data_IF_781397653941
#
_entry.id   IF_781397653941
#
_cell.length_a   1.000
_cell.length_b   1.000
_cell.length_c   1.000
_cell.angle_alpha   90.00
_cell.angle_beta   90.00
_cell.angle_gamma   90.00
#
_symmetry.space_group_name_H-M   'P 1'
#
loop_
_entity.id
_entity.type
_entity.pdbx_description
1 polymer ?
#
# COMPACT_ATOMS: atom_id res chain seq x y z
N UNK A 1 -16.75 -8.02 -6.82
CA UNK A 1 -16.02 -7.35 -6.09
C UNK A 1 -16.41 -5.70 -7.18
N UNK A 2 -17.19 -4.83 -6.23
CA UNK A 2 -18.03 -3.69 -6.42
C UNK A 2 -17.13 -2.55 -5.87
N UNK A 3 -16.63 -1.79 -6.84
CA UNK A 3 -15.94 -0.88 -5.96
C UNK A 3 -17.05 0.85 -6.19
N UNK A 4 -17.57 1.21 -5.17
CA UNK A 4 -17.94 2.77 -5.30
C UNK A 4 -16.72 3.76 -6.06
N UNK A 5 -17.69 4.82 -6.86
CA UNK A 5 -16.93 5.70 -7.10
C UNK A 5 -15.98 6.36 -6.05
N UNK A 6 -16.24 6.36 -4.56
CA UNK A 6 -15.83 6.84 -4.23
C UNK A 6 -14.41 6.25 -3.48
N UNK A 7 -14.02 4.91 -3.82
CA UNK A 7 -12.98 4.55 -3.29
C UNK A 7 -11.48 5.29 -4.59
N UNK A 8 -12.16 5.66 -5.41
CA UNK A 8 -10.62 6.61 -6.18
C UNK A 8 -10.07 7.61 -5.58
N UNK A 9 -11.54 8.33 -5.20
CA UNK A 9 -11.16 9.82 -4.01
C UNK A 9 -10.36 9.27 -2.82
N UNK A 10 -10.93 8.21 -2.57
CA UNK A 10 -10.18 7.78 -1.53
C UNK A 10 -8.77 7.39 -1.67
N UNK A 11 -8.21 6.87 -2.72
CA UNK A 11 -7.19 6.61 -3.14
C UNK A 11 -6.04 7.66 -3.10
N UNK A 12 -6.71 8.68 -3.80
CA UNK A 12 -6.38 10.19 -4.42
C UNK A 12 -6.12 10.77 -3.01
N UNK A 13 -6.70 10.93 -1.52
CA UNK A 13 -6.39 11.00 -0.68
C UNK A 13 -5.61 10.33 0.74
N UNK A 14 -4.70 9.25 -0.04
CA UNK A 14 -4.24 8.35 0.63
C UNK A 14 -2.89 8.91 1.19
N UNK A 15 -1.90 9.79 0.56
CA UNK A 15 -0.55 10.87 1.36
C UNK A 15 -1.47 11.71 2.25
N UNK A 16 -2.37 11.80 2.10
CA UNK A 16 -3.30 13.72 2.90
C UNK A 16 -2.77 13.06 4.07
N UNK A 17 -2.32 13.97 5.33
CA UNK A 17 -1.95 13.66 6.71
C UNK A 17 -3.42 13.63 7.68
N UNK A 18 -4.02 14.50 7.36
CA UNK A 18 -5.92 13.91 7.84
C UNK A 18 -6.92 12.98 7.31
N UNK A 19 -6.44 12.85 6.33
CA UNK A 19 -7.62 11.61 5.66
C UNK A 19 -7.13 10.33 5.98
N UNK A 20 -8.91 10.18 6.77
CA UNK A 20 -9.76 8.99 7.61
C UNK A 20 -9.99 7.78 6.37
N UNK A 21 -8.50 6.68 6.31
CA UNK A 21 -8.26 5.94 5.53
C UNK A 21 -9.00 4.17 6.32
N UNK A 22 -10.14 4.41 6.88
CA UNK A 22 -10.84 3.34 7.57
C UNK A 22 -12.14 2.56 6.98
N UNK A 23 -12.42 2.63 5.40
CA UNK A 23 -13.16 2.09 5.00
C UNK A 23 -12.95 0.63 4.43
N UNK A 24 -13.36 -0.66 4.95
CA UNK A 24 -12.50 -1.75 4.73
C UNK A 24 -12.92 -2.41 3.03
N UNK A 25 -13.43 -1.49 2.06
CA UNK A 25 -13.44 -1.59 0.83
C UNK A 25 -12.39 -1.21 0.08
N UNK A 26 -11.74 -0.16 0.62
CA UNK A 26 -10.14 0.23 0.26
C UNK A 26 -9.25 -0.78 0.69
N UNK A 27 -9.19 -1.38 1.50
CA UNK A 27 -8.60 -2.56 1.65
C UNK A 27 -8.52 -3.60 0.92
N UNK A 28 -9.86 -3.71 0.21
CA UNK A 28 -10.13 -4.72 -0.56
C UNK A 28 -9.60 -4.21 -1.73
N UNK A 29 -9.73 -3.19 -2.23
CA UNK A 29 -9.12 -2.49 -3.41
C UNK A 29 -7.62 -2.57 -2.97
N UNK A 30 -7.10 -2.34 -2.50
CA UNK A 30 -5.10 -2.70 -2.39
C UNK A 30 -5.40 -3.87 -2.18
N UNK A 31 -5.56 -4.44 -1.68
CA UNK A 31 -4.74 -6.38 -1.99
C UNK A 31 -5.85 -6.69 -3.25
N UNK A 32 -6.46 -6.54 -4.11
CA UNK A 32 -6.60 -6.53 -5.26
C UNK A 32 -5.53 -5.75 -6.67
N UNK A 33 -5.06 -4.69 -5.91
CA UNK A 33 -4.06 -4.38 -6.79
C UNK A 33 -2.91 -5.30 -6.80
N UNK A 34 -2.69 -4.91 -5.26
CA UNK A 34 -1.71 -5.81 -5.07
C UNK A 34 -1.07 -7.32 -5.56
N UNK A 35 -2.29 -7.73 -5.38
CA UNK A 35 -2.52 -9.86 -6.23
C UNK A 35 -2.42 -9.10 -7.43
N UNK A 36 -2.90 -8.31 -8.05
CA UNK A 36 -2.99 -8.08 -9.90
C UNK A 36 -1.33 -7.48 -10.11
N UNK A 37 -0.98 -7.11 -9.29
CA UNK A 37 0.53 -6.67 -9.55
C UNK A 37 1.17 -7.21 -9.22
N UNK A 38 1.19 -8.59 -9.10
CA UNK A 38 1.59 -9.74 -8.37
C UNK A 38 2.95 -9.17 -7.32
N UNK A 39 2.28 -8.15 -5.98
CA UNK A 39 3.65 -8.09 -4.98
C UNK A 39 2.82 -9.10 -3.84
N UNK A 40 1.86 -9.39 -4.20
CA UNK A 40 1.71 -10.37 -2.79
C UNK A 40 0.96 -11.90 -3.36
N UNK A 41 0.94 -12.93 -3.61
CA UNK A 41 -0.03 -14.14 -3.44
C UNK A 41 -1.63 -14.12 -3.60
N UNK A 42 -2.19 -14.58 -3.60
CA UNK A 42 -3.50 -14.91 -3.34
C UNK A 42 -4.12 -14.99 -1.57
N UNK A 43 -3.19 -15.28 -1.31
CA UNK A 43 -3.49 -15.74 0.22
C UNK A 43 -2.74 -14.86 0.82
N UNK A 44 -1.74 -13.50 0.34
CA UNK A 44 -1.56 -12.25 0.55
C UNK A 44 -0.09 -12.67 1.70
N UNK A 45 0.22 -13.41 0.82
CA UNK A 45 2.02 -13.42 1.08
C UNK A 45 3.06 -12.64 0.20
N UNK A 46 4.18 -11.49 0.75
CA UNK A 46 5.15 -11.61 0.06
C UNK A 46 5.49 -11.79 -1.28
N UNK A 47 5.33 -11.09 -2.60
CA UNK A 47 6.22 -11.74 -3.19
C UNK A 47 7.78 -10.47 -3.60
N UNK A 48 8.55 -11.27 -2.54
CA UNK A 48 9.69 -9.91 -2.59
C UNK A 48 10.50 -9.77 -3.91
N UNK A 49 10.70 -10.58 -4.96
CA UNK A 49 11.23 -10.48 -6.02
C UNK A 49 10.86 -9.38 -7.15
N UNK A 50 8.95 -9.36 -6.89
CA UNK A 50 8.43 -8.24 -7.85
C UNK A 50 8.23 -7.29 -7.20
N UNK A 51 8.22 -7.08 -5.42
CA UNK A 51 8.20 -5.96 -4.99
C UNK A 51 9.34 -5.10 -5.49
N UNK A 52 10.63 -5.61 -5.12
CA UNK A 52 11.72 -4.85 -5.55
C UNK A 52 11.69 -4.70 -7.01
N UNK A 53 11.41 -5.18 -7.79
CA UNK A 53 11.32 -5.10 -9.61
C UNK A 53 9.96 -3.82 -9.88
N UNK A 54 9.30 -3.89 -9.09
CA UNK A 54 8.11 -2.51 -9.10
C UNK A 54 8.55 -1.37 -8.06
N UNK A 55 9.49 -1.38 -7.46
CA UNK A 55 10.17 -0.08 -6.65
C UNK A 55 11.03 0.12 -7.82
N UNK A 56 11.38 -0.62 -8.17
CA UNK A 56 12.80 -0.14 -8.92
C UNK A 56 12.17 0.30 -10.41
N UNK A 57 11.74 -0.07 -10.87
CA UNK A 57 10.53 0.77 -12.05
C UNK A 57 10.02 2.13 -11.61
N UNK A 58 9.77 2.16 -10.31
CA UNK A 58 9.24 3.29 -10.40
C UNK A 58 10.88 4.87 -9.82
N UNK A 59 11.73 4.17 -10.24
CA UNK A 59 12.67 4.97 -9.89
C UNK A 59 13.76 4.46 -8.94
N UNK A 60 13.62 3.68 -7.83
CA UNK A 60 14.16 3.70 -6.78
C UNK A 60 15.90 3.14 -6.88
N UNK A 61 17.00 3.27 -6.34
CA UNK A 61 17.79 2.12 -6.14
C UNK A 61 17.60 1.03 -5.30
N UNK A 62 18.89 0.13 -5.30
CA UNK A 62 18.60 -0.86 -4.48
C UNK A 62 18.47 -1.00 -2.95
N UNK A 63 18.96 0.11 -1.73
CA UNK A 63 18.88 0.25 -1.06
C UNK A 63 17.49 0.70 -0.73
N UNK A 64 16.84 1.61 -1.24
CA UNK A 64 15.46 2.24 -1.29
C UNK A 64 14.45 0.85 -1.52
N UNK A 65 14.97 0.29 -2.76
CA UNK A 65 13.68 -0.60 -2.48
C UNK A 65 13.71 -1.95 -2.19
N UNK A 66 14.94 -2.39 -1.04
CA UNK A 66 14.94 -2.89 -0.04
C UNK A 66 14.19 -2.76 1.06
N UNK A 67 14.56 -1.18 1.38
CA UNK A 67 13.93 -0.62 2.32
C UNK A 67 12.47 -0.87 2.66
N UNK A 68 11.78 -0.10 1.47
CA UNK A 68 10.12 -0.25 0.99
C UNK A 68 10.14 -1.98 0.94
N UNK A 69 10.86 -2.80 0.57
CA UNK A 69 10.27 -4.02 0.77
C UNK A 69 9.90 -4.50 2.39
N UNK A 70 10.93 -3.79 3.29
CA UNK A 70 10.92 -4.62 4.72
C UNK A 70 9.69 -4.01 5.21
N UNK A 71 9.53 -2.18 4.93
CA UNK A 71 9.36 -2.13 5.33
C UNK A 71 7.65 -2.28 5.13
N UNK A 72 7.17 -2.75 4.00
CA UNK A 72 5.92 -3.05 3.83
C UNK A 72 5.83 -4.53 4.39
N UNK A 73 6.85 -5.46 4.30
CA UNK A 73 6.41 -6.93 4.84
C UNK A 73 6.11 -6.94 6.30
N UNK A 74 6.99 -5.78 7.00
CA UNK A 74 6.79 -5.32 8.68
C UNK A 74 5.49 -4.88 8.81
N UNK A 75 5.32 -4.37 8.31
CA UNK A 75 3.62 -3.89 8.21
C UNK A 75 2.54 -5.21 8.08
N UNK A 76 2.83 -6.13 6.76
CA UNK A 76 1.75 -7.02 6.57
C UNK A 76 1.98 -8.02 8.10
N UNK A 77 3.02 -8.13 8.77
CA UNK A 77 3.25 -8.70 9.80
C UNK A 77 2.70 -8.67 10.93
N UNK A 78 2.63 -7.34 11.26
CA UNK A 78 2.36 -6.46 12.53
C UNK A 78 0.60 -7.02 12.52
N UNK A 79 -0.03 -6.41 11.16
CA UNK A 79 -1.15 -7.11 11.42
C UNK A 79 -1.92 -7.97 11.99
N UNK A 80 -2.37 -8.04 13.10
CA UNK A 80 -3.54 -9.47 13.63
C UNK A 80 -4.55 -9.64 12.66
N UNK A 81 -5.04 -9.33 11.99
CA UNK A 81 -6.17 -9.23 10.89
C UNK A 81 -5.95 -10.39 10.08
N UNK A 82 -7.21 -11.60 10.33
CA UNK A 82 -7.53 -12.54 9.62
C UNK A 82 -8.29 -12.58 8.02
N UNK A 83 -8.73 -11.51 8.23
CA UNK A 83 -9.52 -10.99 6.91
C UNK A 83 -8.56 -10.24 6.14
N UNK A 84 -7.78 -10.47 4.78
CA UNK A 84 -7.14 -9.71 3.88
C UNK A 84 -7.15 -8.40 3.14
N UNK A 85 -8.58 -8.01 3.36
CA UNK A 85 -8.78 -6.77 2.92
C UNK A 85 -8.65 -5.66 4.37
N UNK A 86 -8.98 -6.25 5.56
CA UNK A 86 -8.51 -5.41 6.66
C UNK A 86 -7.20 -5.34 7.49
N UNK A 87 -6.58 -6.72 6.83
CA UNK A 87 -4.52 -6.89 6.83
C UNK A 87 -4.20 -6.05 5.91
N UNK A 88 -4.79 -5.79 4.70
CA UNK A 88 -3.99 -4.58 4.09
C UNK A 88 -4.69 -3.21 4.49
N UNK A 89 -5.84 -2.60 4.95
CA UNK A 89 -5.71 -1.38 5.22
C UNK A 89 -4.86 -1.38 6.20
N UNK A 90 -5.08 -2.13 7.61
CA UNK A 90 -4.45 -1.94 8.68
C UNK A 90 -2.90 -1.77 7.76
N UNK A 91 -2.11 -2.81 7.30
CA UNK A 91 -0.60 -2.45 6.86
C UNK A 91 -0.20 -0.87 6.30
N UNK A 92 -1.62 -0.67 5.28
CA UNK A 92 -1.23 0.63 4.31
C UNK A 92 -1.31 1.84 5.42
N UNK A 93 -1.89 1.65 6.22
CA UNK A 93 -1.94 2.54 7.55
C UNK A 93 -0.56 2.74 7.91
N UNK A 94 0.11 2.04 8.47
CA UNK A 94 1.24 1.58 8.78
C UNK A 94 2.36 2.03 7.92
N UNK A 95 2.43 1.76 6.97
CA UNK A 95 3.26 1.92 5.66
C UNK A 95 3.09 3.51 5.33
N UNK A 96 1.93 4.21 5.33
CA UNK A 96 1.70 5.46 5.37
C UNK A 96 2.56 6.41 6.48
N UNK A 97 2.39 5.48 7.66
CA UNK A 97 2.65 6.46 8.88
C UNK A 97 4.40 6.37 8.83
N UNK A 98 4.66 5.39 8.85
CA UNK A 98 6.42 4.89 7.97
C UNK A 98 6.90 5.68 7.16
N UNK A 99 6.60 6.12 6.08
CA UNK A 99 6.67 7.22 5.03
C UNK A 99 6.55 8.23 5.31
N UNK A 100 5.70 8.83 6.29
CA UNK A 100 5.42 10.32 6.28
C UNK A 100 6.30 11.39 6.24
N UNK A 101 7.54 10.94 6.54
CA UNK A 101 8.63 12.15 6.86
C UNK A 101 9.77 11.53 5.32
N UNK A 102 9.51 10.81 4.55
CA UNK A 102 10.15 10.61 3.89
C UNK A 102 10.10 11.02 2.16
N UNK A 103 11.06 11.44 1.61
CA UNK A 103 11.01 12.24 0.28
C UNK A 103 10.18 11.29 -0.66
N UNK A 104 9.91 10.35 -0.66
CA UNK A 104 9.42 8.85 -1.59
C UNK A 104 8.10 9.09 -1.05
N UNK A 105 7.60 10.12 -0.41
CA UNK A 105 5.89 10.13 -0.17
C UNK A 105 5.89 11.19 -2.02
N UNK A 106 4.93 10.83 -2.39
CA UNK A 106 4.34 11.75 -3.61
C UNK A 106 3.65 13.31 -3.05
N UNK A 107 4.29 14.37 -3.21
CA UNK A 107 3.56 15.32 -3.45
C UNK A 107 2.40 16.23 -4.46
N UNK A 108 1.37 15.35 -3.78
CA UNK A 108 0.14 15.51 -4.54
C UNK A 108 -0.22 16.36 -5.04
N UNK A 109 -0.33 17.28 -5.99
CA UNK A 109 -0.72 18.12 -6.48
C UNK A 109 -2.18 18.46 -6.11
N UNK A 110 -3.05 19.13 -5.23
CA UNK A 110 -4.58 18.73 -5.50
C UNK A 110 -4.86 19.56 -7.02
N UNK A 111 -4.86 18.73 -7.75
CA UNK A 111 -5.33 19.36 -9.23
C UNK A 111 -5.76 18.16 -9.78
N UNK A 112 -6.85 18.22 -10.13
CA UNK A 112 -8.03 17.21 -10.82
C UNK A 112 -7.79 17.72 -12.50
#
# INVERSE_FOLDING_TARGET
>A
MHFGKDILVDMLHFWQPDYKFSKKAIGCSLMCASIKLKLVDVDGAVLAPNILAFVKASGADDEVANTILKLYQTCLDLSKKTDLCDKALEASACFREAMKDSTWRPVMPVTL
#
